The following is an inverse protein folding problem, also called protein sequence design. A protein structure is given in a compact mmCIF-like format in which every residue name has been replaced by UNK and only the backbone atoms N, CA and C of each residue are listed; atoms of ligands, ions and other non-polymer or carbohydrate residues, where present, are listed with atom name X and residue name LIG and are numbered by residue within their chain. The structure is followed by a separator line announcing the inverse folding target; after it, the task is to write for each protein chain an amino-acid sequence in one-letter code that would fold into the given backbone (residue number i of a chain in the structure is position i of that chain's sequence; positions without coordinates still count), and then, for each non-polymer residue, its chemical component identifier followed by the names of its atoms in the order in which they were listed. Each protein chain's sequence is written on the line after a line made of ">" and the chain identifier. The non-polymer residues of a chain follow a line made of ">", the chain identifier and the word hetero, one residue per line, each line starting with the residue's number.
data_IF_569764333028
#
_entry.id   IF_569764333028
#
_cell.length_a   1.000
_cell.length_b   1.000
_cell.length_c   1.000
_cell.angle_alpha   90.00
_cell.angle_beta   90.00
_cell.angle_gamma   90.00
#
_symmetry.space_group_name_H-M   'P 1'
#
loop_
_entity.id
_entity.type
_entity.pdbx_description
1 polymer ?
#
# COMPACT_ATOMS: atom_id res chain seq x y z
N UNK A 1 -24.08 16.47 -5.27
CA UNK A 1 -23.28 15.69 -4.68
C UNK A 1 -23.28 14.67 -3.56
N UNK A 2 -22.94 13.03 -4.01
CA UNK A 2 -23.48 12.56 -2.70
C UNK A 2 -22.64 12.78 -1.21
N UNK A 3 -23.59 12.57 -0.17
CA UNK A 3 -23.31 12.66 0.49
C UNK A 3 -22.00 12.10 1.49
N UNK A 4 -20.70 12.36 1.96
CA UNK A 4 -19.73 12.20 2.27
C UNK A 4 -19.05 12.31 3.24
N UNK A 5 -19.14 10.88 4.23
CA UNK A 5 -18.96 10.62 5.74
C UNK A 5 -17.76 10.01 5.86
N UNK A 6 -17.16 10.59 6.94
CA UNK A 6 -16.07 9.17 7.61
C UNK A 6 -16.19 8.03 7.33
N UNK A 7 -17.28 7.42 7.64
CA UNK A 7 -17.92 6.07 8.30
C UNK A 7 -18.23 5.35 6.75
N UNK A 8 -18.73 6.33 5.71
CA UNK A 8 -18.70 5.94 4.21
C UNK A 8 -18.28 6.02 2.75
N UNK A 9 -17.11 7.05 3.22
CA UNK A 9 -15.82 7.30 2.37
C UNK A 9 -15.46 5.80 1.43
N UNK A 10 -14.90 4.98 2.55
CA UNK A 10 -14.52 3.73 2.09
C UNK A 10 -15.23 3.18 0.70
N UNK A 11 -16.60 2.80 1.34
CA UNK A 11 -17.74 2.44 0.24
C UNK A 11 -17.94 3.22 -1.03
N UNK A 12 -17.70 4.81 -0.74
CA UNK A 12 -18.05 6.00 -1.74
C UNK A 12 -16.71 5.67 -2.57
N UNK A 13 -15.86 5.39 -2.26
CA UNK A 13 -14.70 4.79 -3.40
C UNK A 13 -14.80 3.70 -4.15
N UNK A 14 -14.86 2.59 -3.33
CA UNK A 14 -15.49 1.74 -4.42
C UNK A 14 -16.32 1.35 -5.05
N UNK A 15 -17.31 2.45 -5.20
CA UNK A 15 -18.18 2.55 -6.10
C UNK A 15 -17.96 3.68 -7.24
N UNK A 16 -16.35 4.03 -7.30
CA UNK A 16 -15.84 5.24 -8.50
C UNK A 16 -15.22 4.36 -8.81
N UNK A 17 -15.12 2.75 -8.48
CA UNK A 17 -14.35 1.64 -9.32
C UNK A 17 -15.05 1.19 -10.89
N UNK A 18 -14.17 1.89 -12.01
CA UNK A 18 -14.95 1.30 -13.15
C UNK A 18 -15.24 -0.06 -13.37
N UNK A 19 -16.58 -0.06 -14.08
CA UNK A 19 -17.22 -1.59 -14.87
C UNK A 19 -16.69 -2.63 -15.37
N UNK A 20 -15.37 -1.76 -16.21
CA UNK A 20 -14.36 -2.42 -16.73
C UNK A 20 -13.19 -2.82 -16.35
N UNK A 21 -13.05 -2.23 -14.93
CA UNK A 21 -11.86 -2.90 -14.40
C UNK A 21 -11.80 -4.32 -13.94
N UNK A 22 -10.48 -4.84 -14.74
CA UNK A 22 -9.89 -5.96 -14.06
C UNK A 22 -10.46 -6.63 -13.06
N UNK A 23 -10.92 -7.96 -12.99
CA UNK A 23 -11.54 -8.19 -11.51
C UNK A 23 -10.10 -8.16 -10.13
N UNK A 24 -9.07 -8.52 -10.57
CA UNK A 24 -8.14 -8.97 -9.40
C UNK A 24 -7.79 -7.27 -8.97
N UNK A 25 -7.59 -6.80 -9.92
CA UNK A 25 -7.21 -5.03 -9.90
C UNK A 25 -8.12 -4.08 -9.11
N UNK A 26 -9.41 -4.87 -9.08
CA UNK A 26 -10.54 -4.44 -8.18
C UNK A 26 -10.57 -4.36 -7.07
N UNK A 27 -10.49 -5.88 -6.90
CA UNK A 27 -10.10 -6.86 -5.42
C UNK A 27 -8.63 -6.07 -4.57
N UNK A 28 -7.94 -6.19 -5.20
CA UNK A 28 -6.58 -5.82 -4.61
C UNK A 28 -6.95 -4.32 -4.33
N UNK A 29 -7.08 -2.96 -4.98
CA UNK A 29 -6.74 -1.98 -4.64
C UNK A 29 -8.42 -1.84 -3.80
N UNK A 30 -9.46 -2.51 -3.93
CA UNK A 30 -10.20 -2.37 -2.24
C UNK A 30 -10.54 -2.45 -1.17
N UNK A 31 -9.64 -3.69 -1.35
CA UNK A 31 -8.85 -4.31 0.09
C UNK A 31 -7.62 -2.93 0.47
N UNK A 32 -6.75 -2.60 -0.47
CA UNK A 32 -5.92 -1.59 0.29
C UNK A 32 -6.22 -0.14 0.59
N UNK A 33 -7.36 0.22 -0.11
CA UNK A 33 -8.20 1.36 0.47
C UNK A 33 -9.07 1.29 1.65
N UNK A 34 -9.28 -0.19 2.02
CA UNK A 34 -9.97 -0.70 2.84
C UNK A 34 -9.47 -0.74 4.21
N UNK A 35 -8.12 -1.16 3.87
CA UNK A 35 -7.07 -1.67 5.05
C UNK A 35 -6.27 0.22 5.78
N UNK A 36 -6.41 0.81 4.26
CA UNK A 36 -5.79 2.44 4.73
C UNK A 36 -7.00 3.24 5.52
N UNK A 37 -7.84 3.24 5.16
CA UNK A 37 -8.89 3.58 6.02
C UNK A 37 -9.67 3.47 7.21
N UNK A 38 -9.45 2.01 7.68
CA UNK A 38 -8.52 1.17 8.99
C UNK A 38 -8.07 1.76 9.17
N UNK A 39 -6.82 1.47 9.22
CA UNK A 39 -5.54 2.09 9.47
C UNK A 39 -5.69 3.31 10.12
N UNK A 40 -6.21 4.65 9.62
CA UNK A 40 -6.70 6.03 9.82
C UNK A 40 -7.40 5.78 10.97
N UNK A 41 -8.76 5.11 10.49
CA UNK A 41 -9.71 5.58 12.20
C UNK A 41 -9.02 4.26 13.64
N UNK A 42 -8.38 3.69 13.08
CA UNK A 42 -7.87 2.70 14.44
C UNK A 42 -7.01 3.53 15.32
N UNK A 43 -6.30 4.10 14.09
CA UNK A 43 -5.19 5.09 15.33
C UNK A 43 -5.67 6.97 15.40
N UNK A 44 -6.58 7.07 14.78
CA UNK A 44 -7.30 8.59 14.89
C UNK A 44 -6.11 9.59 14.02
N UNK A 45 -5.66 9.20 12.75
CA UNK A 45 -4.33 9.38 12.50
C UNK A 45 -4.88 11.10 12.45
N UNK A 46 -3.87 12.13 12.80
CA UNK A 46 -3.96 13.56 12.92
C UNK A 46 -3.16 14.22 11.76
N UNK A 47 -3.82 14.71 11.16
CA UNK A 47 -3.37 16.15 10.25
C UNK A 47 -1.52 16.25 10.44
N UNK A 48 -1.22 16.25 11.42
CA UNK A 48 0.25 16.44 11.51
C UNK A 48 1.11 15.23 11.19
N UNK A 49 0.44 14.12 11.91
CA UNK A 49 0.98 12.61 11.37
C UNK A 49 1.10 12.16 9.83
N UNK A 50 -0.29 12.21 9.48
CA UNK A 50 -0.49 12.34 8.14
C UNK A 50 0.37 13.09 6.87
N UNK A 51 0.87 14.22 7.66
CA UNK A 51 1.94 15.37 7.06
C UNK A 51 3.42 14.66 6.69
N UNK A 52 3.91 14.08 8.10
CA UNK A 52 5.11 13.55 8.46
C UNK A 52 5.06 11.84 7.19
N UNK A 53 4.08 11.40 7.61
CA UNK A 53 3.79 10.12 6.28
C UNK A 53 4.01 10.93 4.82
N UNK A 54 3.21 11.82 4.57
CA UNK A 54 3.56 12.72 2.96
C UNK A 54 4.93 12.73 3.10
N UNK A 55 5.30 13.39 3.68
CA UNK A 55 6.86 13.86 3.48
C UNK A 55 8.13 12.78 3.23
N UNK A 56 7.83 11.67 4.40
CA UNK A 56 8.41 10.52 3.56
C UNK A 56 8.53 9.90 2.78
N UNK A 57 6.82 9.73 1.65
CA UNK A 57 6.91 9.15 0.73
C UNK A 57 7.27 10.28 -0.77
N UNK A 58 7.24 11.63 -0.17
CA UNK A 58 7.70 12.34 -0.85
C UNK A 58 9.37 12.64 -1.01
N UNK A 59 10.16 12.28 0.31
CA UNK A 59 11.42 12.06 0.58
C UNK A 59 11.93 10.75 -0.31
N UNK A 60 10.95 9.92 -0.01
CA UNK A 60 11.55 8.45 -1.27
C UNK A 60 11.55 8.88 -2.61
N UNK A 61 10.47 9.53 -3.15
CA UNK A 61 10.58 10.53 -4.66
C UNK A 61 11.54 10.61 -4.67
N UNK A 62 12.00 12.07 -4.14
CA UNK A 62 13.35 12.97 -4.02
C UNK A 62 14.48 12.37 -4.39
N UNK A 63 14.59 10.91 -4.15
CA UNK A 63 15.57 10.45 -4.04
C UNK A 63 15.82 9.19 -5.09
N UNK A 64 15.05 8.87 -5.83
CA UNK A 64 14.36 8.00 -6.64
C UNK A 64 15.48 7.89 -7.74
N UNK A 65 16.24 7.16 -8.63
CA UNK A 65 16.92 7.05 -10.14
C UNK A 65 16.81 6.44 -10.31
N UNK A 66 17.40 5.41 -11.86
CA UNK A 66 17.24 4.84 -11.99
C UNK A 66 18.47 3.15 -11.25
N UNK A 67 19.49 3.70 -10.78
CA UNK A 67 19.93 2.61 -9.81
C UNK A 67 19.34 2.84 -8.27
N UNK A 68 18.50 3.22 -8.00
CA UNK A 68 18.18 3.77 -6.94
C UNK A 68 16.48 3.66 -6.52
N UNK A 69 16.02 2.61 -6.23
CA UNK A 69 14.48 2.11 -6.35
C UNK A 69 13.74 2.04 -4.98
N UNK A 70 13.56 3.53 -4.11
CA UNK A 70 13.37 3.96 -2.71
C UNK A 70 12.19 3.22 -2.39
N UNK A 71 11.13 3.39 -3.31
CA UNK A 71 9.53 2.64 -2.85
C UNK A 71 9.83 1.01 -2.71
N UNK A 72 10.70 0.55 -3.45
CA UNK A 72 11.43 -1.13 -3.03
C UNK A 72 11.82 -1.37 -1.55
N UNK A 73 12.88 -0.07 -1.45
CA UNK A 73 13.56 -0.43 -0.43
C UNK A 73 12.45 0.02 0.79
N UNK A 74 11.94 0.88 0.96
CA UNK A 74 10.54 0.93 2.05
C UNK A 74 9.78 -0.28 2.12
N UNK A 75 9.02 -0.47 1.31
CA UNK A 75 8.60 -1.94 0.95
C UNK A 75 9.66 -3.27 1.50
N UNK A 76 10.79 -2.87 1.59
CA UNK A 76 12.10 -4.11 2.10
C UNK A 76 11.75 -3.83 3.65
N UNK A 77 12.05 -2.48 4.28
CA UNK A 77 12.33 -2.42 5.54
C UNK A 77 10.74 -2.17 6.12
N UNK A 78 9.44 -2.25 5.34
CA UNK A 78 8.34 -3.10 5.97
C UNK A 78 7.88 -4.13 6.46
N UNK A 79 8.60 -4.65 5.29
CA UNK A 79 8.44 -6.26 5.35
C UNK A 79 7.46 -7.02 4.48
N UNK A 80 7.11 -5.90 3.36
CA UNK A 80 6.41 -6.36 2.48
C UNK A 80 6.60 -7.19 1.41
N UNK A 81 7.80 -7.06 1.16
CA UNK A 81 8.47 -7.29 -0.27
C UNK A 81 8.64 -9.11 0.70
N UNK A 82 9.20 -9.42 1.13
CA UNK A 82 9.69 -10.49 2.01
C UNK A 82 8.06 -11.47 2.38
N UNK A 83 7.16 -10.24 2.96
CA UNK A 83 6.02 -11.23 3.05
C UNK A 83 5.26 -11.53 1.37
N UNK A 84 5.20 -10.83 0.60
CA UNK A 84 4.88 -11.31 -0.79
C UNK A 84 5.65 -12.95 -1.26
N UNK A 85 7.45 -12.76 -1.06
CA UNK A 85 8.20 -13.62 -1.43
C UNK A 85 7.18 -15.13 -0.96
N UNK A 86 7.50 -15.07 0.40
CA UNK A 86 6.71 -16.13 1.37
C UNK A 86 5.76 -16.66 0.62
N UNK A 87 4.56 -15.67 0.58
CA UNK A 87 3.30 -15.97 -0.22
C UNK A 87 3.22 -16.83 -1.08
N UNK A 88 4.69 -16.59 -2.07
CA UNK A 88 4.78 -17.16 -3.44
C UNK A 88 6.03 -18.96 -3.20
N UNK A 89 6.34 -18.80 -1.90
CA UNK A 89 7.05 -19.97 -1.71
C UNK A 89 6.66 -21.54 -0.96
N UNK A 90 7.44 -22.43 -1.59
CA UNK A 90 6.93 -23.90 -0.87
C UNK A 90 7.60 -24.13 -0.09
N UNK A 91 7.21 -24.48 1.12
CA UNK A 91 7.19 -24.98 2.08
C UNK A 91 8.03 -25.98 2.23
N UNK A 92 8.42 -27.14 1.24
CA UNK A 92 8.63 -28.07 1.26
C UNK A 92 10.06 -27.93 0.50
N UNK A 93 10.38 -26.78 0.00
CA UNK A 93 11.90 -25.99 -0.37
C UNK A 93 12.97 -25.32 -0.02
N UNK A 94 13.66 -25.02 -0.63
CA UNK A 94 14.54 -24.02 0.44
C UNK A 94 14.03 -22.57 0.39
N UNK A 95 13.80 -21.66 1.77
CA UNK A 95 12.86 -20.92 2.01
C UNK A 95 13.83 -19.73 1.10
N UNK A 96 12.84 -19.13 0.16
CA UNK A 96 13.58 -17.64 -0.90
C UNK A 96 13.75 -16.80 0.42
N UNK A 97 14.01 -15.61 -0.30
CA UNK A 97 14.66 -13.79 0.13
C UNK A 97 14.57 -13.71 -0.96
N UNK A 98 14.70 -12.42 -0.48
CA UNK A 98 14.66 -11.07 -1.02
C UNK A 98 15.87 -10.93 -1.99
N UNK A 99 15.96 -10.18 -3.53
CA UNK A 99 17.43 -10.00 -4.28
C UNK A 99 17.77 -8.84 -3.40
N UNK A 100 17.59 -8.19 -3.03
CA UNK A 100 17.76 -6.93 -2.39
C UNK A 100 17.97 -5.40 -3.81
N UNK A 101 18.60 -4.40 -3.47
CA UNK A 101 18.64 -3.98 -4.72
C UNK A 101 20.32 -3.52 -5.31
N UNK A 102 20.87 -4.52 -5.25
CA UNK A 102 22.45 -5.08 -5.43
C UNK A 102 22.25 -4.60 -7.47
#
# INVERSE_FOLDING_TARGET
>A
MRNVTKDNITDVFKSYMADDMPPRTREIMSSLVQHLHDFARETKLTHDEWRHGIAFLEGCAAIETEDRHEFVLASDVLGLSSLVDMLHSSPEATSSSVLGPF
#
